data_IF_301284745220
#
_entry.id   IF_301284745220
#
_cell.length_a   1.000
_cell.length_b   1.000
_cell.length_c   1.000
_cell.angle_alpha   90.00
_cell.angle_beta   90.00
_cell.angle_gamma   90.00
#
_symmetry.space_group_name_H-M   'P 1'
#
loop_
_entity.id
_entity.type
_entity.pdbx_description
1 polymer ?
#
# COMPACT_ATOMS: atom_id res chain seq x y z
N UNK A 1 -4.03 -45.42 2.84
CA UNK A 1 -3.22 -43.54 2.33
C UNK A 1 -3.86 -42.58 2.97
N UNK A 2 -3.05 -41.94 4.19
CA UNK A 2 -4.13 -40.78 4.75
C UNK A 2 -3.80 -39.37 3.94
N UNK A 3 -4.87 -39.11 3.71
CA UNK A 3 -4.97 -37.47 3.27
C UNK A 3 -4.34 -36.17 4.62
N UNK A 4 -3.77 -35.67 3.60
CA UNK A 4 -2.66 -34.59 3.98
C UNK A 4 -3.32 -33.35 4.36
N UNK A 5 -4.11 -33.83 5.03
CA UNK A 5 -4.82 -31.78 5.90
C UNK A 5 -3.94 -30.80 5.27
N UNK A 6 -4.32 -30.20 4.06
CA UNK A 6 -3.71 -28.48 3.84
C UNK A 6 -3.90 -27.72 4.95
N UNK A 7 -3.10 -27.66 5.74
CA UNK A 7 -3.81 -26.54 7.04
C UNK A 7 -2.92 -25.13 6.45
N UNK A 8 -4.00 -24.46 5.34
CA UNK A 8 -4.01 -23.19 5.14
C UNK A 8 -5.03 -23.00 6.12
N UNK A 9 -4.26 -22.00 7.44
CA UNK A 9 -4.91 -21.40 8.02
C UNK A 9 -5.47 -20.21 7.74
N UNK A 10 -6.21 -18.98 8.08
CA UNK A 10 -6.56 -18.08 7.29
C UNK A 10 -5.50 -17.34 7.00
N UNK A 11 -4.93 -17.26 5.78
CA UNK A 11 -3.92 -16.10 5.29
C UNK A 11 -4.59 -14.88 5.88
N UNK A 12 -4.50 -14.33 7.19
CA UNK A 12 -5.70 -12.70 7.69
C UNK A 12 -4.60 -11.91 6.67
N UNK A 13 -5.37 -11.73 5.89
CA UNK A 13 -4.83 -10.47 4.73
C UNK A 13 -4.88 -9.16 5.69
N UNK A 14 -4.05 -8.38 6.19
CA UNK A 14 -4.13 -7.50 6.53
C UNK A 14 -5.37 -6.33 6.05
N UNK A 15 -6.42 -6.04 6.83
CA UNK A 15 -7.57 -5.72 6.65
C UNK A 15 -7.11 -4.38 5.86
N UNK A 16 -8.08 -3.94 4.37
CA UNK A 16 -7.58 -3.15 3.66
C UNK A 16 -8.82 -2.25 4.51
N UNK A 17 -8.56 -0.86 4.25
CA UNK A 17 -8.71 0.33 4.27
C UNK A 17 -9.14 1.52 3.38
N UNK A 18 -10.65 1.96 3.07
CA UNK A 18 -10.67 2.75 1.83
C UNK A 18 -10.14 4.01 2.83
N UNK A 19 -9.05 4.62 1.53
CA UNK A 19 -8.33 6.28 1.62
C UNK A 19 -8.00 6.20 0.53
N UNK A 20 -8.71 7.59 0.18
CA UNK A 20 -8.39 8.54 -0.68
C UNK A 20 -7.33 9.60 -0.24
N UNK A 21 -6.25 9.34 -0.88
CA UNK A 21 -4.99 10.18 -0.07
C UNK A 21 -4.09 10.59 -1.23
N UNK A 22 -3.69 11.74 -1.22
CA UNK A 22 -2.74 12.25 -2.01
C UNK A 22 -1.49 11.31 -1.86
N UNK A 23 -1.03 10.83 -3.25
CA UNK A 23 0.54 10.34 -3.24
C UNK A 23 1.61 10.15 -4.07
N UNK A 24 2.59 10.17 -3.72
CA UNK A 24 3.21 10.13 -4.56
C UNK A 24 4.38 8.99 -4.93
N UNK A 25 4.87 8.59 -5.84
CA UNK A 25 5.45 7.79 -6.12
C UNK A 25 6.67 7.84 -7.05
N UNK A 26 8.09 7.72 -6.38
CA UNK A 26 9.13 7.96 -7.14
C UNK A 26 10.04 6.60 -7.38
N UNK A 27 9.91 6.08 -8.59
CA UNK A 27 11.25 4.75 -9.06
C UNK A 27 12.31 5.07 -8.49
N UNK A 28 13.20 4.26 -7.46
CA UNK A 28 14.52 4.37 -6.88
C UNK A 28 15.29 4.13 -8.03
N UNK A 29 15.21 3.49 -9.16
CA UNK A 29 16.03 3.50 -10.40
C UNK A 29 16.34 4.03 -11.00
N UNK A 30 15.02 4.83 -11.36
CA UNK A 30 15.47 5.69 -12.64
C UNK A 30 15.29 7.24 -12.47
N UNK A 31 14.91 7.47 -10.97
CA UNK A 31 13.90 8.93 -10.17
C UNK A 31 12.99 9.36 -10.91
N UNK A 32 12.26 8.72 -11.54
CA UNK A 32 10.75 8.77 -12.52
C UNK A 32 9.76 8.98 -11.23
N UNK A 33 9.36 10.43 -11.23
CA UNK A 33 8.09 10.64 -10.57
C UNK A 33 6.72 10.73 -10.90
N UNK A 34 5.84 10.21 -10.05
CA UNK A 34 4.73 10.04 -10.64
C UNK A 34 3.89 10.66 -9.05
N UNK A 35 2.55 11.30 -9.64
CA UNK A 35 1.60 11.54 -8.87
C UNK A 35 0.34 10.99 -8.97
N UNK A 36 -0.01 10.16 -7.55
CA UNK A 36 -1.17 9.56 -7.74
C UNK A 36 -2.15 9.81 -6.47
N UNK A 37 -3.12 8.72 -6.52
CA UNK A 37 -3.95 9.05 -5.07
C UNK A 37 -4.47 7.44 -5.04
N UNK A 38 -4.21 7.02 -3.39
CA UNK A 38 -4.47 5.84 -2.97
C UNK A 38 -6.15 5.49 -2.69
N UNK A 39 -6.30 4.50 -2.84
CA UNK A 39 -7.52 3.39 -2.62
C UNK A 39 -7.87 2.97 -2.20
N UNK A 40 -6.83 2.13 -1.39
CA UNK A 40 -6.94 1.20 -0.26
C UNK A 40 -5.44 0.98 0.36
N UNK A 41 -5.77 1.30 1.89
CA UNK A 41 -4.32 1.19 2.30
C UNK A 41 -4.69 0.00 3.55
N UNK A 42 -3.24 -0.50 3.47
CA UNK A 42 -3.30 -1.85 4.87
C UNK A 42 -1.96 -1.82 5.57
N UNK A 43 -1.66 -2.14 6.47
CA UNK A 43 -0.29 -2.44 7.36
C UNK A 43 0.76 -3.12 6.21
N UNK A 44 0.33 -3.81 5.48
CA UNK A 44 1.78 -4.41 4.36
C UNK A 44 1.85 -3.71 3.05
N UNK A 45 0.78 -2.50 2.89
CA UNK A 45 0.65 -2.05 1.60
C UNK A 45 0.04 -1.02 0.96
N UNK A 46 -0.38 -0.61 -0.09
CA UNK A 46 -1.52 0.15 -0.35
C UNK A 46 -1.65 -0.15 -1.88
N UNK A 47 -2.90 0.10 -2.36
CA UNK A 47 -3.88 0.22 -3.62
C UNK A 47 -3.14 1.91 -4.18
N UNK A 48 -2.73 2.03 -5.49
CA UNK A 48 -2.58 3.14 -5.53
C UNK A 48 -3.88 3.39 -7.47
N UNK A 49 -4.13 4.76 -7.43
CA UNK A 49 -4.87 4.96 -8.43
C UNK A 49 -4.25 5.32 -9.50
N UNK A 50 -3.57 5.04 -10.60
CA UNK A 50 -2.95 5.95 -11.40
C UNK A 50 -3.01 5.10 -13.37
N UNK A 51 -2.86 6.13 -13.92
CA UNK A 51 -2.88 5.38 -15.28
C UNK A 51 -2.02 4.89 -16.16
N UNK A 52 -0.65 5.56 -15.27
CA UNK A 52 0.90 5.17 -15.40
C UNK A 52 1.57 4.44 -14.87
N UNK A 53 1.25 3.49 -14.55
CA UNK A 53 1.44 2.55 -13.33
C UNK A 53 3.20 2.09 -13.68
N UNK A 54 4.02 1.95 -12.76
CA UNK A 54 5.44 1.13 -12.94
C UNK A 54 5.30 0.07 -13.20
N UNK A 55 5.76 -1.03 -13.83
CA UNK A 55 6.33 -2.42 -13.86
C UNK A 55 5.84 -3.23 -12.43
N UNK A 56 5.67 -4.26 -12.27
CA UNK A 56 5.81 -5.09 -11.29
C UNK A 56 7.04 -5.32 -10.91
N UNK A 57 7.76 -5.57 -9.87
CA UNK A 57 8.62 -5.70 -9.29
C UNK A 57 9.53 -4.34 -9.22
N UNK A 58 9.37 -3.30 -9.60
CA UNK A 58 10.02 -2.10 -9.58
C UNK A 58 10.07 -1.50 -7.98
N UNK A 59 11.35 -1.05 -7.85
CA UNK A 59 11.94 -0.55 -6.24
C UNK A 59 11.09 0.79 -6.61
N UNK A 60 10.15 1.48 -5.43
CA UNK A 60 9.66 2.85 -5.36
C UNK A 60 9.80 3.30 -4.19
N UNK A 61 9.55 4.48 -3.80
CA UNK A 61 9.32 5.30 -2.81
C UNK A 61 7.95 5.66 -2.73
N UNK A 62 7.13 5.49 -1.85
CA UNK A 62 6.19 5.92 -1.65
C UNK A 62 5.38 7.01 -0.59
N UNK A 63 5.00 7.99 -0.85
CA UNK A 63 4.98 9.08 -0.04
C UNK A 63 3.07 9.27 -0.06
N UNK A 64 2.44 9.36 1.19
CA UNK A 64 0.79 9.00 0.92
C UNK A 64 0.86 10.34 2.04
N UNK A 65 0.27 11.40 1.64
CA UNK A 65 -0.13 12.51 2.53
C UNK A 65 -1.82 12.74 3.17
N UNK A 66 -2.13 12.66 4.53
CA UNK A 66 -3.32 12.66 5.21
C UNK A 66 -3.27 13.09 6.16
N UNK A 67 -4.43 13.98 6.29
CA UNK A 67 -4.53 14.23 7.72
C UNK A 67 -3.70 15.51 7.56
N UNK A 68 -2.59 16.34 7.11
CA UNK A 68 -1.55 17.08 6.99
C UNK A 68 -0.37 16.07 7.84
N UNK A 69 -0.50 14.57 8.08
CA UNK A 69 0.34 14.27 8.00
C UNK A 69 0.88 13.49 6.62
N UNK A 70 2.47 12.96 6.44
CA UNK A 70 2.51 13.12 5.77
C UNK A 70 3.31 11.39 5.87
N UNK A 71 3.05 10.21 4.91
CA UNK A 71 3.61 8.91 5.86
C UNK A 71 4.61 8.66 3.78
N UNK A 72 6.08 8.03 4.66
CA UNK A 72 6.93 8.30 3.53
C UNK A 72 7.75 6.76 3.64
N UNK A 73 7.29 5.63 2.93
CA UNK A 73 8.42 4.18 3.08
C UNK A 73 8.62 3.65 1.53
N UNK A 74 9.48 2.87 1.31
CA UNK A 74 10.00 2.11 0.31
C UNK A 74 8.96 0.94 0.20
N UNK A 75 8.68 0.62 -0.96
CA UNK A 75 7.75 -0.69 -1.87
C UNK A 75 8.16 -0.99 -2.87
N UNK A 76 8.08 -2.63 -3.26
CA UNK A 76 7.83 -2.85 -4.71
C UNK A 76 6.47 -3.15 -4.71
N UNK A 77 6.42 -2.50 -6.07
CA UNK A 77 5.28 -2.74 -7.11
C UNK A 77 4.66 -4.40 -7.10
N UNK A 78 3.72 -4.93 -6.48
CA UNK A 78 3.78 -6.11 -6.29
C UNK A 78 2.83 -6.16 -7.95
N UNK A 79 2.13 -5.42 -8.47
CA UNK A 79 1.55 -6.19 -10.35
C UNK A 79 1.01 -4.83 -10.01
N UNK A 80 0.77 -4.06 -11.63
CA UNK A 80 0.06 -2.86 -12.25
C UNK A 80 -0.61 -3.39 -12.69
N UNK A 81 -2.03 -2.31 -12.77
CA UNK A 81 -3.15 -2.46 -13.97
C UNK A 81 -2.92 -1.92 -14.86
N UNK A 82 -2.48 -1.70 -16.20
CA UNK A 82 -2.60 -0.33 -16.94
C UNK A 82 -4.03 0.45 -17.29
N UNK A 83 -3.83 1.53 -17.00
CA UNK A 83 -5.06 2.51 -16.95
C UNK A 83 -5.85 2.43 -15.84
N UNK A 84 -5.70 1.12 -14.91
CA UNK A 84 -6.58 1.22 -13.24
C UNK A 84 -5.85 1.48 -11.97
N UNK A 85 -4.28 1.08 -12.31
CA UNK A 85 -3.32 1.60 -11.12
C UNK A 85 -2.06 0.83 -10.67
N UNK A 86 -1.82 0.51 -9.75
CA UNK A 86 -0.79 -0.57 -9.33
C UNK A 86 -0.88 -0.87 -7.91
N UNK A 87 -0.41 -2.23 -7.28
CA UNK A 87 -0.50 -2.52 -5.94
C UNK A 87 1.06 -2.35 -5.56
N UNK A 88 1.27 -1.70 -5.00
CA UNK A 88 2.37 -1.63 -3.95
C UNK A 88 2.60 -2.50 -2.72
N UNK A 89 3.55 -2.88 -2.21
CA UNK A 89 3.85 -3.79 -0.76
C UNK A 89 5.41 -3.42 -0.46
N UNK A 90 4.71 -2.61 0.95
CA UNK A 90 5.64 -1.99 1.68
C UNK A 90 7.07 -3.12 2.01
N UNK A 91 8.23 -2.74 1.92
CA UNK A 91 8.93 -3.57 2.58
C UNK A 91 9.81 -3.22 3.17
N UNK A 92 10.22 -1.47 3.49
CA UNK A 92 10.56 -1.07 4.84
C UNK A 92 10.03 0.56 5.30
N UNK A 93 9.42 -0.01 6.44
CA UNK A 93 8.84 0.72 6.90
C UNK A 93 9.18 1.20 8.06
N UNK A 94 9.79 2.67 8.00
CA UNK A 94 10.68 3.09 9.72
C UNK A 94 9.50 2.89 10.90
N UNK A 95 10.65 2.50 11.91
CA UNK A 95 9.15 2.10 13.19
C UNK A 95 8.43 3.90 13.67
N UNK A 96 9.04 5.51 13.32
CA UNK A 96 7.88 6.49 13.58
C UNK A 96 6.90 5.82 12.14
N UNK A 97 6.74 5.83 11.24
CA UNK A 97 6.05 5.59 9.58
C UNK A 97 4.97 4.94 10.08
N UNK A 98 5.71 3.44 10.68
CA UNK A 98 4.69 2.43 11.28
C UNK A 98 4.09 2.63 12.37
N UNK A 99 3.97 3.77 13.21
CA UNK A 99 3.13 4.15 14.34
C UNK A 99 2.12 5.36 13.80
N UNK A 100 2.67 5.94 12.92
CA UNK A 100 1.95 6.61 12.08
C UNK A 100 0.53 5.91 11.24
N UNK A 101 1.32 4.85 10.46
CA UNK A 101 0.61 4.11 9.44
C UNK A 101 -0.57 3.32 10.81
N UNK A 102 -0.53 2.83 11.75
CA UNK A 102 -0.74 2.02 12.83
C UNK A 102 -1.88 3.32 13.07
N UNK A 103 -2.01 4.37 13.37
CA UNK A 103 -2.55 5.20 14.17
C UNK A 103 -3.63 5.66 12.87
N UNK A 104 -3.27 5.84 11.41
CA UNK A 104 -4.31 5.79 10.57
C UNK A 104 -5.09 4.65 10.04
N UNK A 105 -4.60 3.27 10.27
CA UNK A 105 -5.78 2.18 9.97
C UNK A 105 -6.58 2.12 11.35
N UNK A 106 -6.12 2.67 12.36
CA UNK A 106 -6.95 2.37 13.56
C UNK A 106 -8.22 3.57 13.63
N UNK A 107 -7.92 4.85 12.97
CA UNK A 107 -8.77 5.90 12.93
C UNK A 107 -10.08 5.55 11.81
N UNK A 108 -9.06 4.76 10.33
CA UNK A 108 -10.04 4.41 9.52
C UNK A 108 -10.70 3.05 9.76
N UNK A 109 -10.76 2.30 10.39
CA UNK A 109 -11.31 0.94 11.18
C UNK A 109 -12.37 1.65 11.69
N UNK A 110 -12.35 2.47 12.98
CA UNK A 110 -13.33 3.48 13.64
C UNK A 110 -14.37 3.76 13.14
N UNK A 111 -14.13 4.20 11.49
CA UNK A 111 -15.27 4.65 10.91
C UNK A 111 -16.19 3.52 10.28
N UNK A 112 -17.35 3.90 10.80
CA UNK A 112 -18.37 2.44 10.52
C UNK A 112 -18.79 2.60 8.75
N UNK A 113 -18.66 1.40 8.93
CA UNK A 113 -19.40 1.09 6.96
C UNK A 113 -21.03 1.56 7.12
N UNK A 114 -21.27 2.85 6.57
CA UNK A 114 -22.68 3.20 6.28
C UNK A 114 -23.61 2.15 5.38
#
# INVERSE_FOLDING_TARGET
MPELANQSGPVQRAPRYSLIAEASVVDLASGTQLYCRTYDISASGCYLDTMNPFPGGTRVQVSIRHNGETFETTGVVAYAQLNMGMGVHFEQIHPEQHARLERWLAELSSVPKV
#
